data_IF_059338672578
#
_entry.id   IF_059338672578
#
_cell.length_a   1.000
_cell.length_b   1.000
_cell.length_c   1.000
_cell.angle_alpha   90.00
_cell.angle_beta   90.00
_cell.angle_gamma   90.00
#
_symmetry.space_group_name_H-M   'P 1'
#
loop_
_entity.id
_entity.type
_entity.pdbx_description
1 polymer ?
#
# COMPACT_ATOMS: atom_id res chain seq x y z
N UNK A 1 24.04 9.55 -7.69
CA UNK A 1 22.78 9.65 -7.93
C UNK A 1 23.26 9.36 -9.85
N UNK A 2 23.04 8.40 -10.00
CA UNK A 2 24.28 8.12 -11.33
C UNK A 2 23.67 7.97 -12.57
N UNK A 3 21.92 7.48 -12.62
CA UNK A 3 21.51 7.23 -13.46
C UNK A 3 20.35 8.35 -13.85
N UNK A 4 19.84 8.57 -15.09
CA UNK A 4 19.21 9.57 -15.61
C UNK A 4 17.83 8.72 -15.91
N UNK A 5 16.98 9.34 -15.66
CA UNK A 5 15.31 8.85 -15.90
C UNK A 5 14.62 9.62 -16.15
N UNK A 6 14.34 9.66 -17.70
CA UNK A 6 13.64 10.63 -18.49
C UNK A 6 12.78 10.05 -19.52
N UNK A 7 11.47 10.40 -20.19
CA UNK A 7 10.80 9.80 -20.97
C UNK A 7 9.27 10.98 -21.43
N UNK A 8 9.28 10.52 -22.57
CA UNK A 8 8.17 11.33 -22.83
C UNK A 8 7.09 10.35 -23.53
N UNK A 9 5.99 11.42 -24.15
CA UNK A 9 4.74 10.54 -24.83
C UNK A 9 4.65 9.84 -26.50
N UNK A 10 5.54 10.78 -26.92
CA UNK A 10 5.92 10.85 -27.98
C UNK A 10 7.40 9.96 -28.87
N UNK A 11 7.82 9.14 -29.29
CA UNK A 11 8.89 9.37 -30.31
C UNK A 11 9.72 10.40 -30.62
N UNK A 12 9.47 11.02 -31.20
CA UNK A 12 9.71 12.39 -31.92
C UNK A 12 10.50 13.20 -30.96
N UNK A 13 9.87 13.13 -29.79
CA UNK A 13 10.03 13.79 -28.68
C UNK A 13 11.15 13.22 -27.80
N UNK A 14 10.82 12.34 -27.84
CA UNK A 14 11.57 11.65 -26.72
C UNK A 14 13.09 11.33 -27.44
N UNK A 15 13.39 10.91 -28.51
CA UNK A 15 14.50 11.20 -29.78
C UNK A 15 15.18 12.74 -29.70
N UNK A 16 14.28 13.63 -29.59
CA UNK A 16 14.58 15.20 -29.22
C UNK A 16 15.65 15.19 -28.04
N UNK A 17 14.61 15.28 -27.20
CA UNK A 17 15.17 15.44 -25.74
C UNK A 17 16.15 14.45 -25.21
N UNK A 18 16.45 13.17 -26.12
CA UNK A 18 17.59 12.43 -26.21
C UNK A 18 18.89 12.80 -26.36
N UNK A 19 19.06 13.83 -27.57
CA UNK A 19 19.75 14.55 -28.36
C UNK A 19 20.16 15.81 -27.42
N UNK A 20 19.27 16.10 -26.46
CA UNK A 20 19.41 17.57 -26.08
C UNK A 20 20.04 17.09 -24.61
N UNK A 21 20.10 16.24 -24.26
CA UNK A 21 20.69 15.64 -22.93
C UNK A 21 22.01 14.86 -23.09
N UNK A 22 22.01 14.62 -24.57
CA UNK A 22 23.68 14.05 -25.04
C UNK A 22 24.38 15.52 -25.14
N UNK A 23 24.24 16.13 -25.81
CA UNK A 23 24.44 17.47 -25.48
C UNK A 23 24.94 18.42 -24.64
N UNK A 24 23.98 18.23 -23.75
CA UNK A 24 23.94 18.88 -22.14
C UNK A 24 25.28 18.13 -21.68
N UNK A 25 25.08 16.81 -21.55
CA UNK A 25 26.75 16.07 -20.55
C UNK A 25 27.76 16.34 -21.64
N UNK A 26 27.93 16.29 -22.67
CA UNK A 26 29.28 16.62 -23.39
C UNK A 26 29.67 17.82 -23.07
N UNK A 27 28.84 18.82 -23.05
CA UNK A 27 29.47 20.30 -22.67
C UNK A 27 29.51 20.50 -21.39
N UNK A 28 29.52 19.90 -20.19
CA UNK A 28 30.16 19.24 -19.00
C UNK A 28 30.97 18.26 -19.09
N UNK A 29 31.71 17.94 -20.07
CA UNK A 29 32.72 16.93 -20.35
C UNK A 29 32.45 15.45 -20.15
N UNK A 30 30.86 15.14 -20.21
CA UNK A 30 30.44 13.68 -19.59
C UNK A 30 29.94 13.64 -20.40
N UNK A 31 30.14 11.94 -20.69
CA UNK A 31 29.78 11.45 -21.70
C UNK A 31 28.69 9.89 -21.40
N UNK A 32 27.43 10.52 -21.85
CA UNK A 32 26.06 9.25 -21.33
C UNK A 32 26.34 7.98 -22.30
N UNK A 33 26.33 6.63 -21.16
CA UNK A 33 26.54 5.55 -21.76
C UNK A 33 25.15 4.43 -21.09
N UNK A 34 25.35 3.22 -21.76
CA UNK A 34 24.63 2.38 -20.88
C UNK A 34 22.77 2.25 -20.93
N UNK A 35 22.44 2.93 -22.51
CA UNK A 35 21.29 3.17 -22.74
C UNK A 35 20.56 2.17 -22.72
N UNK A 36 19.19 2.07 -21.91
CA UNK A 36 18.03 1.50 -22.17
C UNK A 36 16.58 2.25 -22.12
N UNK A 37 16.14 1.63 -23.08
CA UNK A 37 14.88 2.10 -23.55
C UNK A 37 13.63 0.85 -23.78
N UNK A 38 12.35 1.15 -23.94
CA UNK A 38 11.05 0.27 -23.83
C UNK A 38 10.90 0.45 -25.80
N UNK A 39 11.83 1.39 -26.15
CA UNK A 39 11.30 1.43 -27.92
C UNK A 39 12.80 1.04 -28.39
N UNK A 40 13.23 0.26 -29.57
CA UNK A 40 14.19 -0.07 -29.82
C UNK A 40 14.42 0.97 -31.15
N UNK A 41 13.75 1.85 -31.48
CA UNK A 41 14.09 2.94 -32.37
C UNK A 41 14.48 4.13 -31.63
N UNK A 42 14.65 3.74 -30.23
CA UNK A 42 15.52 5.07 -29.12
C UNK A 42 16.43 4.61 -28.97
N UNK A 43 17.14 3.34 -29.51
CA UNK A 43 18.87 2.68 -29.61
C UNK A 43 19.09 2.77 -30.84
N UNK A 44 19.92 4.14 -30.96
CA UNK A 44 20.49 4.01 -32.42
C UNK A 44 21.53 2.93 -32.83
N UNK A 45 21.07 2.65 -34.14
CA UNK A 45 22.12 1.74 -34.56
C UNK A 45 24.15 2.49 -34.87
N UNK A 46 24.12 3.46 -34.32
CA UNK A 46 25.53 3.68 -35.04
C UNK A 46 26.58 4.07 -33.92
N UNK A 47 26.19 3.64 -32.53
CA UNK A 47 27.01 3.61 -31.45
C UNK A 47 26.98 1.62 -31.15
N UNK A 48 28.40 1.64 -30.69
CA UNK A 48 28.76 0.30 -30.15
C UNK A 48 27.48 -0.33 -29.20
N UNK A 49 27.43 -1.50 -29.74
CA UNK A 49 26.11 -2.56 -29.07
C UNK A 49 26.71 -3.11 -28.26
N UNK A 50 27.86 -3.18 -27.43
CA UNK A 50 28.18 -2.81 -26.03
C UNK A 50 27.08 -2.04 -25.06
N UNK A 51 27.21 -0.75 -25.46
CA UNK A 51 26.27 0.08 -24.13
C UNK A 51 24.72 0.14 -24.43
N UNK A 52 23.99 -0.76 -25.56
CA UNK A 52 22.47 -0.42 -25.14
C UNK A 52 21.92 -1.55 -24.79
N UNK A 53 20.87 -1.80 -24.39
CA UNK A 53 20.24 -3.00 -23.52
C UNK A 53 18.70 -2.67 -23.78
N UNK A 54 17.94 -3.23 -24.91
CA UNK A 54 16.82 -3.07 -25.27
C UNK A 54 16.26 -4.76 -24.71
N UNK A 55 16.85 -5.75 -24.71
CA UNK A 55 16.22 -7.06 -24.57
C UNK A 55 16.76 -7.76 -22.78
N UNK A 56 17.84 -6.74 -22.46
CA UNK A 56 18.65 -7.12 -20.95
C UNK A 56 18.01 -6.86 -20.41
N UNK A 57 17.52 -7.21 -18.76
CA UNK A 57 16.97 -6.71 -17.20
C UNK A 57 17.78 -5.70 -16.97
N UNK A 58 17.43 -4.25 -16.69
CA UNK A 58 18.21 -3.52 -15.86
C UNK A 58 17.82 -3.26 -14.67
N UNK A 59 18.21 -2.81 -13.64
CA UNK A 59 18.10 -2.21 -12.45
C UNK A 59 17.72 -1.12 -12.60
N UNK A 60 16.47 -0.51 -12.51
CA UNK A 60 16.02 1.49 -12.25
C UNK A 60 15.97 1.26 -11.00
N UNK A 61 16.67 2.35 -10.13
CA UNK A 61 16.80 2.80 -8.73
C UNK A 61 16.41 1.80 -8.01
N UNK A 62 16.93 0.41 -8.24
CA UNK A 62 17.04 -0.73 -7.32
C UNK A 62 15.88 -1.66 -7.78
N UNK A 63 15.03 -1.25 -8.20
CA UNK A 63 13.71 -2.27 -9.13
C UNK A 63 14.14 -2.79 -10.04
N UNK A 64 14.05 -4.16 -10.33
CA UNK A 64 14.69 -4.82 -11.94
C UNK A 64 13.27 -4.30 -12.69
N UNK A 65 13.46 -3.46 -14.26
CA UNK A 65 13.29 -3.13 -15.55
C UNK A 65 13.52 -4.04 -16.52
N UNK A 66 12.03 -4.56 -17.04
CA UNK A 66 12.32 -5.09 -18.38
C UNK A 66 12.13 -4.16 -19.74
N UNK A 67 12.51 -3.86 -20.14
CA UNK A 67 12.68 -2.20 -21.20
C UNK A 67 11.39 -3.31 -22.33
N UNK A 68 11.49 -4.06 -22.96
CA UNK A 68 10.79 -4.66 -24.34
C UNK A 68 8.88 -4.56 -23.57
N UNK A 69 8.94 -5.53 -22.63
CA UNK A 69 7.34 -5.61 -22.38
C UNK A 69 7.09 -4.23 -21.29
N UNK A 70 7.87 -3.32 -21.34
CA UNK A 70 7.85 -2.30 -20.19
C UNK A 70 7.43 -2.71 -19.09
N UNK A 71 7.89 -3.48 -18.09
CA UNK A 71 7.24 -3.55 -16.55
C UNK A 71 8.19 -4.00 -16.11
N UNK A 72 8.34 -3.96 -14.42
CA UNK A 72 8.99 -4.11 -13.61
C UNK A 72 8.85 -5.48 -13.28
N UNK A 73 9.41 -6.02 -12.38
CA UNK A 73 10.10 -7.67 -12.20
C UNK A 73 10.78 -7.30 -11.23
N UNK A 74 10.83 -8.89 -10.80
CA UNK A 74 11.63 -9.25 -9.25
C UNK A 74 12.70 -9.90 -9.69
N UNK A 75 13.70 -9.89 -8.82
CA UNK A 75 14.88 -11.20 -8.97
C UNK A 75 15.04 -11.51 -7.89
N UNK A 76 14.16 -11.99 -7.12
CA UNK A 76 14.59 -12.83 -5.77
C UNK A 76 15.54 -14.11 -6.27
N UNK A 77 16.67 -13.73 -5.39
CA UNK A 77 18.01 -15.58 -5.19
C UNK A 77 18.07 -15.19 -4.08
N UNK A 78 17.13 -16.54 -3.07
CA UNK A 78 17.11 -16.58 -1.82
C UNK A 78 18.01 -17.89 -1.57
N UNK A 79 19.32 -17.75 -0.86
CA UNK A 79 19.84 -19.02 -0.95
C UNK A 79 19.15 -19.81 0.12
N UNK A 80 19.56 -20.97 0.20
CA UNK A 80 18.31 -22.14 0.74
C UNK A 80 19.36 -22.78 2.16
N UNK A 81 19.12 -22.59 3.13
CA UNK A 81 20.13 -23.56 4.35
C UNK A 81 18.88 -24.74 4.86
N UNK A 82 19.34 -25.26 5.64
CA UNK A 82 18.59 -26.59 6.16
C UNK A 82 18.03 -25.70 7.29
N UNK A 83 18.57 -24.93 8.15
CA UNK A 83 18.46 -24.40 9.67
C UNK A 83 18.91 -22.63 9.62
N UNK A 84 18.19 -22.02 9.83
CA UNK A 84 18.12 -20.60 10.24
C UNK A 84 18.15 -20.02 11.19
N UNK A 85 18.53 -19.18 11.45
CA UNK A 85 18.42 -18.15 12.65
C UNK A 85 17.49 -17.01 12.49
N UNK A 86 16.91 -16.46 14.04
CA UNK A 86 15.93 -15.13 13.69
C UNK A 86 16.89 -13.76 13.12
N UNK A 87 18.03 -14.13 13.28
CA UNK A 87 18.88 -12.84 12.01
C UNK A 87 19.06 -12.99 10.58
N UNK A 88 19.50 -14.66 10.19
CA UNK A 88 19.54 -15.19 8.88
C UNK A 88 17.25 -14.75 8.20
N UNK A 89 16.66 -14.65 8.89
CA UNK A 89 15.49 -14.47 8.83
C UNK A 89 15.31 -12.75 8.27
N UNK A 90 15.37 -12.01 8.94
CA UNK A 90 15.41 -10.48 9.04
C UNK A 90 16.25 -10.09 7.97
N UNK A 91 17.21 -10.81 7.74
CA UNK A 91 18.65 -10.50 6.78
C UNK A 91 17.89 -10.66 5.32
N UNK A 92 17.13 -11.84 5.14
CA UNK A 92 16.55 -12.54 3.77
C UNK A 92 14.97 -11.54 3.62
N UNK A 93 14.31 -11.25 4.32
CA UNK A 93 13.06 -10.12 4.16
C UNK A 93 14.00 -8.48 4.05
N UNK A 94 14.88 -8.32 4.28
CA UNK A 94 15.74 -7.21 4.01
C UNK A 94 16.54 -7.03 2.83
N UNK A 95 16.28 -7.90 1.93
CA UNK A 95 16.83 -8.33 0.51
C UNK A 95 15.67 -8.21 -0.26
N UNK A 96 14.49 -8.28 -0.22
CA UNK A 96 12.81 -8.38 -1.08
C UNK A 96 12.92 -6.64 -0.61
N UNK A 97 13.61 -6.06 -1.87
CA UNK A 97 13.31 -4.45 -2.30
C UNK A 97 12.32 -4.25 -3.23
N UNK A 98 11.34 -3.58 -2.06
CA UNK A 98 9.80 -3.40 -2.85
C UNK A 98 9.71 -1.78 -2.44
N UNK A 99 10.26 -0.82 -3.04
CA UNK A 99 9.64 0.72 -2.48
C UNK A 99 8.57 1.12 -2.53
N UNK A 100 8.00 0.39 -3.84
CA UNK A 100 6.29 0.64 -4.06
C UNK A 100 5.58 -0.02 -3.15
N UNK A 101 5.83 -1.15 -2.41
CA UNK A 101 5.15 -2.15 -1.80
C UNK A 101 4.02 -2.64 -3.01
N UNK A 102 4.78 -2.95 -3.80
CA UNK A 102 4.00 -4.01 -5.22
C UNK A 102 3.96 -5.24 -4.41
N UNK A 103 4.52 -6.06 -4.02
CA UNK A 103 4.74 -6.97 -3.26
C UNK A 103 4.59 -6.87 -1.55
N UNK A 104 3.68 -5.93 -1.44
CA UNK A 104 2.90 -5.44 -0.28
C UNK A 104 2.52 -6.88 0.77
N UNK A 105 1.60 -7.63 0.33
CA UNK A 105 1.29 -9.12 0.89
C UNK A 105 2.04 -9.88 1.03
N UNK A 106 2.92 -10.21 0.21
CA UNK A 106 3.62 -11.22 0.89
C UNK A 106 5.07 -10.73 1.84
N UNK A 107 5.63 -9.25 1.77
CA UNK A 107 6.09 -8.78 2.43
C UNK A 107 5.64 -8.54 3.94
N UNK A 108 4.05 -8.60 3.73
CA UNK A 108 3.31 -8.51 5.34
C UNK A 108 3.48 -10.20 5.89
N UNK A 109 3.18 -10.99 4.68
CA UNK A 109 3.45 -12.48 5.68
C UNK A 109 5.08 -12.27 6.64
N UNK A 110 5.76 -12.17 5.94
CA UNK A 110 7.33 -12.15 6.32
C UNK A 110 7.21 -11.49 7.42
N UNK A 111 6.53 -10.07 7.54
CA UNK A 111 6.71 -9.58 8.94
C UNK A 111 5.90 -9.88 9.88
N UNK A 112 5.03 -10.55 9.84
CA UNK A 112 4.16 -11.83 10.46
C UNK A 112 4.84 -12.48 10.93
N UNK A 113 5.61 -12.87 10.18
CA UNK A 113 6.61 -14.17 10.67
C UNK A 113 7.54 -13.76 11.81
N UNK A 114 7.93 -12.79 11.34
CA UNK A 114 9.43 -12.12 12.07
C UNK A 114 8.46 -12.05 13.81
N UNK A 115 7.87 -11.41 13.42
CA UNK A 115 6.76 -10.88 14.74
C UNK A 115 6.80 -11.96 15.25
N UNK A 116 5.90 -12.85 15.12
CA UNK A 116 6.14 -14.75 15.77
C UNK A 116 7.35 -14.67 16.20
N UNK A 117 8.38 -14.71 15.67
CA UNK A 117 9.97 -15.10 16.37
C UNK A 117 9.54 -13.81 17.43
N UNK A 118 9.65 -12.95 17.08
CA UNK A 118 10.24 -11.96 18.60
C UNK A 118 9.32 -12.72 19.85
N UNK A 119 8.06 -13.00 19.82
CA UNK A 119 6.87 -13.29 20.60
C UNK A 119 7.31 -15.02 21.67
N UNK A 120 8.01 -15.69 20.82
CA UNK A 120 8.84 -16.88 21.27
C UNK A 120 10.28 -16.29 21.85
N UNK A 121 10.38 -14.75 21.91
CA UNK A 121 11.75 -14.33 22.94
C UNK A 121 13.25 -15.09 22.39
N UNK A 122 13.43 -15.45 20.97
CA UNK A 122 14.30 -15.92 20.17
C UNK A 122 15.49 -14.88 20.41
N UNK A 123 16.76 -14.84 20.51
CA UNK A 123 17.77 -13.91 20.28
C UNK A 123 18.33 -14.05 19.00
N UNK A 124 19.31 -12.84 18.49
CA UNK A 124 19.43 -13.07 17.22
C UNK A 124 20.53 -14.25 16.62
N UNK A 125 21.10 -15.15 16.84
CA UNK A 125 21.86 -16.11 16.73
C UNK A 125 21.37 -17.45 17.01
N UNK A 126 20.05 -17.43 17.49
CA UNK A 126 19.11 -18.60 17.71
C UNK A 126 18.83 -19.14 16.72
N UNK A 127 18.89 -20.63 16.46
CA UNK A 127 18.37 -21.35 15.69
C UNK A 127 16.25 -21.43 15.61
N UNK A 128 16.29 -21.07 14.24
CA UNK A 128 14.96 -21.64 14.78
C UNK A 128 14.06 -22.65 15.44
N UNK A 129 13.02 -23.14 15.88
CA UNK A 129 12.44 -24.58 16.76
C UNK A 129 12.46 -24.82 15.33
N UNK A 130 11.84 -26.25 14.92
CA UNK A 130 11.50 -27.39 14.20
C UNK A 130 10.23 -26.74 13.03
N UNK A 131 9.37 -26.11 13.78
CA UNK A 131 7.91 -25.82 13.14
C UNK A 131 8.42 -24.57 12.69
N UNK A 132 8.62 -23.34 13.46
CA UNK A 132 8.71 -22.22 12.64
C UNK A 132 10.14 -22.33 11.57
N UNK A 133 11.26 -23.43 11.69
CA UNK A 133 11.90 -23.67 10.57
C UNK A 133 11.40 -24.12 9.30
N UNK A 134 10.41 -24.95 8.97
CA UNK A 134 9.73 -25.85 8.16
C UNK A 134 8.59 -24.43 7.72
N UNK A 135 8.20 -23.93 8.48
CA UNK A 135 7.17 -22.80 7.94
C UNK A 135 7.93 -21.60 7.12
N UNK A 136 9.38 -21.09 7.31
CA UNK A 136 10.52 -20.48 6.95
C UNK A 136 10.72 -20.55 5.39
N UNK A 137 11.06 -22.06 5.38
CA UNK A 137 11.62 -23.31 4.28
C UNK A 137 10.18 -22.99 3.48
N UNK A 138 9.07 -23.26 3.97
CA UNK A 138 8.42 -22.92 2.78
C UNK A 138 7.76 -22.03 2.06
N UNK A 139 7.64 -21.35 3.41
CA UNK A 139 7.99 -19.80 2.71
C UNK A 139 9.07 -18.88 1.71
N UNK A 140 10.35 -19.09 2.23
CA UNK A 140 11.52 -19.34 1.28
C UNK A 140 11.05 -20.20 -0.37
N UNK A 141 10.75 -21.14 -0.15
CA UNK A 141 10.08 -21.71 -1.26
C UNK A 141 8.76 -21.38 -2.18
N UNK A 142 8.36 -20.55 -2.00
CA UNK A 142 7.28 -19.97 -2.62
C UNK A 142 7.75 -18.48 -3.55
N UNK A 143 8.78 -18.13 -2.60
CA UNK A 143 9.63 -17.17 -3.27
C UNK A 143 10.02 -17.15 -4.20
N UNK A 144 10.18 -17.95 -5.49
CA UNK A 144 10.39 -18.03 -6.17
C UNK A 144 9.72 -18.23 -7.40
N UNK A 145 8.58 -17.65 -6.89
CA UNK A 145 7.04 -17.15 -7.88
C UNK A 145 6.83 -15.73 -7.75
N UNK A 146 7.97 -15.19 -7.02
CA UNK A 146 7.60 -13.49 -6.88
C UNK A 146 8.21 -13.46 -8.80
N UNK A 147 9.62 -13.95 -8.67
CA UNK A 147 9.97 -13.87 -10.18
C UNK A 147 9.37 -13.86 -11.66
N UNK A 148 7.90 -14.25 -11.65
CA UNK A 148 7.04 -14.31 -12.53
C UNK A 148 5.96 -13.25 -12.41
N UNK A 149 5.76 -12.57 -11.09
CA UNK A 149 4.93 -11.79 -11.67
C UNK A 149 5.89 -10.33 -11.86
N UNK A 150 5.15 -9.80 -13.41
CA UNK A 150 5.44 -8.64 -14.31
C UNK A 150 4.65 -7.69 -13.60
N UNK A 151 5.01 -6.38 -13.37
CA UNK A 151 3.78 -5.18 -13.06
C UNK A 151 4.36 -4.26 -14.39
N UNK A 152 2.81 -3.09 -15.02
CA UNK A 152 3.28 -2.62 -15.97
C UNK A 152 3.96 -1.16 -15.19
N UNK A 153 4.96 -1.13 -15.57
CA UNK A 153 5.68 0.13 -14.91
C UNK A 153 4.64 1.49 -15.60
N UNK A 154 3.47 1.52 -16.73
CA UNK A 154 3.68 2.54 -17.16
C UNK A 154 1.64 2.79 -16.30
N UNK A 155 1.84 3.82 -15.49
CA UNK A 155 0.76 3.43 -14.48
C UNK A 155 -1.11 4.33 -15.70
N UNK A 156 -0.73 5.07 -16.79
CA UNK A 156 -1.78 5.83 -17.08
C UNK A 156 -1.84 4.63 -18.29
N UNK A 157 -3.64 5.00 -19.18
CA UNK A 157 -3.73 4.51 -19.88
C UNK A 157 -3.19 5.66 -21.58
N UNK A 158 -3.48 5.32 -22.75
CA UNK A 158 -3.19 6.22 -23.53
C UNK A 158 -4.31 7.45 -23.77
N UNK A 159 -3.75 8.45 -24.00
CA UNK A 159 -5.09 9.55 -24.28
C UNK A 159 -6.24 9.81 -22.99
N UNK A 160 -5.38 9.31 -21.69
CA UNK A 160 -6.68 9.88 -20.61
C UNK A 160 -6.38 11.14 -20.60
N UNK A 161 -7.83 11.41 -20.68
CA UNK A 161 -8.08 13.08 -20.01
C UNK A 161 -8.62 12.87 -18.49
N UNK A 162 -8.85 12.11 -17.67
CA UNK A 162 -8.83 12.25 -16.58
C UNK A 162 -7.98 11.39 -15.62
N UNK A 163 -7.72 12.00 -14.41
CA UNK A 163 -6.99 10.44 -13.81
C UNK A 163 -7.68 10.85 -11.69
N UNK A 164 -8.07 10.09 -11.52
CA UNK A 164 -8.27 9.38 -10.40
C UNK A 164 -7.48 8.71 -9.52
N UNK A 165 -7.32 9.09 -8.14
CA UNK A 165 -6.70 8.07 -7.20
C UNK A 165 -8.10 7.72 -6.17
N UNK A 166 -7.36 6.39 -6.26
CA UNK A 166 -7.87 5.24 -5.04
C UNK A 166 -7.32 4.64 -3.85
N UNK A 167 -7.76 5.60 -2.63
CA UNK A 167 -6.72 4.78 -1.67
C UNK A 167 -7.67 3.76 -0.83
N UNK A 168 -7.88 2.54 -0.72
CA UNK A 168 -7.70 2.06 0.36
C UNK A 168 -7.10 1.61 2.08
N UNK A 169 -7.74 1.80 2.52
CA UNK A 169 -7.30 1.07 3.92
C UNK A 169 -7.96 0.26 4.94
N UNK A 170 -6.86 -0.62 5.42
CA UNK A 170 -7.72 -2.02 6.07
C UNK A 170 -6.90 -2.21 7.66
N UNK A 171 -7.24 -2.90 8.69
CA UNK A 171 -6.25 -3.72 9.62
C UNK A 171 -7.05 -4.86 9.87
N UNK A 172 -5.99 -5.93 10.10
CA UNK A 172 -6.09 -6.97 11.07
C UNK A 172 -5.45 -7.12 12.52
N UNK A 173 -5.74 -7.76 13.48
CA UNK A 173 -5.28 -7.54 14.71
C UNK A 173 -3.46 -7.80 14.62
N UNK A 174 -2.62 -8.16 13.72
CA UNK A 174 -1.49 -8.13 13.16
C UNK A 174 -1.11 -6.78 12.18
N UNK A 175 -1.34 -6.52 11.33
CA UNK A 175 -1.24 -5.60 10.76
C UNK A 175 -2.36 -4.85 10.32
N UNK A 176 -2.17 -3.35 9.77
CA UNK A 176 -2.22 -2.70 9.35
C UNK A 176 -1.94 -1.69 7.84
N UNK A 177 -2.63 -1.55 6.86
CA UNK A 177 -1.99 -1.30 5.49
C UNK A 177 -3.00 -0.60 4.78
N UNK A 178 -2.34 0.37 3.91
CA UNK A 178 -3.07 1.31 2.98
C UNK A 178 -2.58 0.77 1.40
N UNK A 179 -3.40 0.85 0.53
CA UNK A 179 -3.11 0.76 -1.18
C UNK A 179 -3.91 1.74 -1.75
N UNK A 180 -2.72 2.39 -2.74
CA UNK A 180 -3.43 3.45 -3.78
C UNK A 180 -3.79 2.87 -5.11
N UNK A 181 -4.57 3.07 -5.84
CA UNK A 181 -4.39 2.79 -7.33
C UNK A 181 -4.56 3.86 -8.18
N UNK A 182 -4.44 4.00 -9.17
CA UNK A 182 -4.76 4.51 -10.09
C UNK A 182 -5.74 4.41 -11.08
N UNK A 183 -6.80 5.62 -11.50
CA UNK A 183 -7.30 5.27 -12.52
C UNK A 183 -7.31 6.27 -13.49
N UNK A 184 -7.14 5.29 -14.56
CA UNK A 184 -6.98 7.01 -15.83
C UNK A 184 -8.53 6.35 -16.90
N UNK A 185 -8.88 7.61 -17.33
CA UNK A 185 -10.55 7.10 -18.28
C UNK A 185 -10.15 8.65 -19.25
N UNK A 186 -10.37 7.78 -20.76
CA UNK A 186 -10.12 8.30 -21.52
C UNK A 186 -11.15 9.16 -22.30
N UNK A 187 -11.30 9.56 -22.96
CA UNK A 187 -12.28 10.65 -24.29
C UNK A 187 -14.00 9.29 -24.75
N UNK A 188 -13.89 8.60 -24.33
CA UNK A 188 -14.49 7.67 -24.86
C UNK A 188 -15.43 6.60 -23.53
N UNK A 189 -14.74 7.70 -22.67
CA UNK A 189 -15.11 7.00 -21.08
C UNK A 189 -14.61 5.36 -20.84
N UNK A 190 -14.18 4.78 -21.66
CA UNK A 190 -13.47 4.09 -21.12
C UNK A 190 -12.35 3.75 -19.72
N UNK A 191 -11.90 3.14 -18.83
CA UNK A 191 -11.25 3.61 -17.69
C UNK A 191 -10.44 2.41 -17.76
N UNK A 192 -9.20 2.31 -17.15
CA UNK A 192 -7.94 1.20 -16.54
C UNK A 192 -7.71 1.71 -15.04
N UNK A 193 -7.63 0.76 -14.44
CA UNK A 193 -7.22 0.73 -13.13
C UNK A 193 -6.04 -0.07 -13.18
N UNK A 194 -4.87 0.76 -11.83
CA UNK A 194 -3.10 0.21 -12.01
C UNK A 194 -2.94 0.20 -10.39
N UNK A 195 -2.60 -0.79 -9.80
CA UNK A 195 -1.58 -0.38 -8.43
C UNK A 195 -0.31 0.44 -8.75
N UNK A 196 -0.80 1.27 -7.98
CA UNK A 196 0.44 2.63 -8.17
C UNK A 196 1.67 2.36 -6.60
N UNK A 197 0.74 2.28 -5.42
CA UNK A 197 1.94 2.29 -4.09
C UNK A 197 0.81 1.31 -3.16
N UNK A 198 1.42 0.75 -2.34
CA UNK A 198 1.24 0.12 -0.90
C UNK A 198 2.09 0.12 0.01
N UNK A 199 1.20 0.57 1.20
CA UNK A 199 2.47 -0.02 2.55
C UNK A 199 1.69 -0.50 3.63
N UNK A 200 1.98 -1.38 4.02
CA UNK A 200 1.80 -2.16 5.90
C UNK A 200 2.58 -1.76 6.87
N UNK A 201 2.09 -1.84 8.18
CA UNK A 201 2.49 -1.54 9.06
C UNK A 201 2.28 -2.81 10.49
N UNK A 202 3.45 -3.43 10.96
CA UNK A 202 3.07 -4.76 11.57
C UNK A 202 2.21 -3.81 13.25
N UNK A 203 1.30 -4.48 13.82
CA UNK A 203 0.65 -3.86 14.68
C UNK A 203 1.21 -3.81 16.27
N UNK A 204 1.17 -3.48 16.81
CA UNK A 204 1.77 -3.46 18.50
C UNK A 204 1.32 -4.70 19.26
N UNK A 205 2.52 -5.15 19.71
CA UNK A 205 2.91 -5.93 20.46
C UNK A 205 2.03 -5.89 21.37
N UNK A 206 1.43 -4.29 22.17
CA UNK A 206 0.34 -4.11 22.88
C UNK A 206 -1.13 -4.18 22.42
N UNK A 207 -1.60 -4.78 22.92
CA UNK A 207 -3.25 -4.96 22.72
C UNK A 207 -3.72 -3.62 22.47
N UNK A 208 -4.45 -3.35 21.25
CA UNK A 208 -5.09 -2.48 20.72
C UNK A 208 -6.23 -2.76 20.03
N UNK A 209 -7.57 -1.93 20.41
CA UNK A 209 -8.74 -2.72 19.58
C UNK A 209 -8.11 -2.50 17.77
N UNK A 210 -9.94 -3.49 17.39
CA UNK A 210 -9.20 -3.21 16.24
C UNK A 210 -9.98 -1.99 15.46
N UNK A 211 -10.75 -1.60 16.13
CA UNK A 211 -11.06 0.06 15.22
C UNK A 211 -9.94 1.16 15.70
N UNK A 212 -9.37 1.05 16.77
CA UNK A 212 -8.26 1.80 16.74
C UNK A 212 -7.44 1.41 15.89
N UNK A 213 -7.10 -0.19 14.90
CA UNK A 213 -5.59 -0.46 14.31
C UNK A 213 -6.59 -0.18 13.12
N UNK A 214 -7.44 -0.15 12.50
CA UNK A 214 -8.74 0.35 10.99
C UNK A 214 -8.29 2.34 11.35
N UNK A 215 -8.67 3.14 12.32
CA UNK A 215 -8.09 4.00 12.16
C UNK A 215 -6.58 4.41 11.90
N UNK A 216 -6.00 3.86 12.45
CA UNK A 216 -4.22 3.71 11.79
C UNK A 216 -3.99 3.78 10.90
N UNK A 217 -4.82 2.98 9.90
CA UNK A 217 -4.69 2.28 8.85
C UNK A 217 -5.48 3.67 7.85
N UNK A 218 -6.32 4.02 7.96
CA UNK A 218 -6.76 5.44 7.46
C UNK A 218 -5.96 6.39 7.81
N UNK A 219 -5.44 7.12 9.26
CA UNK A 219 -4.07 7.34 9.11
C UNK A 219 -2.89 7.23 8.21
N UNK A 220 -2.31 6.42 8.18
CA UNK A 220 -1.72 5.62 6.86
C UNK A 220 -1.89 6.00 5.90
N UNK A 221 -3.03 5.76 5.13
CA UNK A 221 -3.46 5.78 3.98
C UNK A 221 -3.66 7.33 3.80
N UNK A 222 -4.22 8.53 4.48
CA UNK A 222 -4.28 10.05 4.56
C UNK A 222 -2.61 10.43 4.33
N UNK A 223 -1.94 10.01 4.91
CA UNK A 223 -0.08 10.40 4.62
C UNK A 223 0.28 9.63 3.57
N UNK A 224 -0.03 8.40 2.91
CA UNK A 224 0.31 7.88 2.09
C UNK A 224 -0.21 8.71 0.80
N UNK A 225 -1.25 9.05 0.63
CA UNK A 225 -1.97 9.93 -0.24
C UNK A 225 -1.22 11.14 -0.72
N UNK A 226 -0.76 11.82 0.30
CA UNK A 226 -0.57 12.97 0.48
C UNK A 226 1.11 13.19 0.44
N UNK A 227 1.52 12.22 0.26
CA UNK A 227 3.16 11.93 -0.64
C UNK A 227 2.98 11.18 -2.26
N UNK A 228 1.95 10.75 -2.42
CA UNK A 228 1.69 9.90 -3.60
C UNK A 228 1.48 11.99 -4.76
N UNK A 229 0.68 12.57 -4.19
CA UNK A 229 -0.21 13.36 -4.65
C UNK A 229 1.12 14.91 -4.91
N UNK A 230 2.13 14.60 -3.77
CA UNK A 230 2.78 15.85 -3.98
C UNK A 230 4.19 15.41 -5.20
N UNK A 231 4.18 13.83 -5.18
CA UNK A 231 5.65 13.13 -5.96
C UNK A 231 5.16 12.83 -7.90
N UNK A 232 3.46 12.88 -7.93
CA UNK A 232 3.23 12.93 -8.74
C UNK A 232 2.90 14.42 -9.65
N UNK A 233 3.86 14.41 -10.56
CA UNK A 233 3.72 15.51 -11.53
C UNK A 233 2.54 15.54 -12.17
N UNK A 234 1.16 15.44 -12.07
CA UNK A 234 0.44 14.88 -12.90
C UNK A 234 -1.20 15.50 -11.99
N UNK A 235 -2.42 15.89 -12.81
CA UNK A 235 -3.28 16.76 -12.68
C UNK A 235 -4.30 15.55 -12.45
N UNK A 236 -4.30 15.56 -11.28
CA UNK A 236 -5.21 14.61 -10.26
C UNK A 236 -6.52 15.31 -10.18
N UNK A 237 -8.05 14.46 -11.31
CA UNK A 237 -9.03 14.98 -11.11
C UNK A 237 -9.99 15.14 -9.89
N UNK A 238 -9.56 13.57 -9.10
CA UNK A 238 -10.22 13.46 -7.93
C UNK A 238 -9.74 12.51 -6.83
N UNK A 239 -9.57 11.85 -5.51
CA UNK A 239 -8.81 11.93 -4.92
C UNK A 239 -10.13 11.09 -4.01
N UNK A 240 -10.30 9.43 -3.85
CA UNK A 240 -11.45 8.54 -3.04
C UNK A 240 -10.33 8.23 -1.75
N UNK A 241 -10.87 7.75 -0.38
CA UNK A 241 -10.47 7.38 0.34
C UNK A 241 -11.65 6.25 0.70
N UNK A 242 -11.21 4.95 0.92
CA UNK A 242 -12.15 3.75 1.11
C UNK A 242 -11.92 2.45 2.29
N UNK A 243 -12.81 2.89 3.08
CA UNK A 243 -12.70 2.03 4.47
C UNK A 243 -13.45 1.16 4.38
N UNK A 244 -13.59 -0.03 5.14
CA UNK A 244 -14.92 -1.09 5.27
C UNK A 244 -15.24 -1.03 6.90
N UNK A 245 -14.35 -0.43 7.40
CA UNK A 245 -14.68 0.51 8.95
C UNK A 245 -15.75 1.08 9.19
N UNK A 246 -17.40 0.53 9.18
CA UNK A 246 -18.36 2.08 9.44
C UNK A 246 -17.56 3.19 10.87
N UNK A 247 -17.38 2.00 11.81
CA UNK A 247 -16.90 2.61 12.90
C UNK A 247 -15.69 3.53 12.53
N UNK A 248 -15.06 3.92 12.15
CA UNK A 248 -13.72 5.13 11.40
C UNK A 248 -14.66 5.64 11.03
N UNK A 249 -15.67 5.69 9.54
CA UNK A 249 -16.40 6.58 9.38
C UNK A 249 -17.51 7.56 10.13
N UNK A 250 -18.09 6.81 10.81
CA UNK A 250 -18.61 7.46 11.94
C UNK A 250 -17.79 8.50 13.19
N UNK A 251 -16.80 8.26 13.57
CA UNK A 251 -15.52 8.97 13.89
C UNK A 251 -15.56 9.95 13.22
N UNK A 252 -15.45 9.72 12.01
CA UNK A 252 -14.81 10.79 11.13
C UNK A 252 -15.42 11.91 10.99
N UNK A 253 -16.94 11.73 11.33
CA UNK A 253 -18.30 12.92 11.19
C UNK A 253 -18.41 13.35 12.61
N UNK A 254 -17.40 13.12 13.28
CA UNK A 254 -17.69 13.23 14.73
C UNK A 254 -16.47 14.27 15.24
N UNK A 255 -17.34 15.36 16.14
CA UNK A 255 -16.32 16.67 16.40
C UNK A 255 -15.06 15.89 17.72
N UNK A 256 -13.64 16.34 17.01
CA UNK A 256 -12.45 15.60 18.22
C UNK A 256 -12.91 15.65 19.57
N UNK A 257 -13.69 17.14 19.67
CA UNK A 257 -13.77 17.22 21.26
C UNK A 257 -14.58 15.99 22.13
N UNK A 258 -15.65 15.49 21.28
CA UNK A 258 -16.51 14.52 21.74
C UNK A 258 -16.20 12.83 21.93
N UNK A 259 -14.58 13.20 21.09
CA UNK A 259 -13.65 11.94 21.22
C UNK A 259 -12.83 11.95 22.41
N UNK A 260 -12.62 10.76 22.58
CA UNK A 260 -11.03 10.44 23.46
C UNK A 260 -9.87 10.33 22.65
N UNK A 261 -8.87 10.73 23.09
CA UNK A 261 -7.50 11.57 23.05
C UNK A 261 -6.98 10.41 21.79
N UNK A 262 -6.65 9.19 22.00
CA UNK A 262 -6.22 8.23 20.98
C UNK A 262 -7.17 8.86 19.42
N UNK A 263 -8.40 8.50 19.64
CA UNK A 263 -9.53 8.62 18.46
C UNK A 263 -9.27 10.38 17.72
N UNK A 264 -9.38 10.98 18.87
CA UNK A 264 -9.45 13.00 18.68
C UNK A 264 -8.04 13.14 17.46
N UNK A 265 -7.19 13.00 18.26
CA UNK A 265 -5.46 13.20 17.56
C UNK A 265 -5.65 12.60 16.34
N UNK A 266 -6.20 11.25 15.81
CA UNK A 266 -5.95 10.79 14.75
C UNK A 266 -6.92 11.34 13.95
N UNK A 267 -8.20 11.89 14.34
CA UNK A 267 -8.75 12.16 13.23
C UNK A 267 -8.44 13.85 13.04
N UNK A 268 -8.09 14.92 14.09
CA UNK A 268 -7.62 15.68 13.78
C UNK A 268 -6.49 15.32 12.19
N UNK A 269 -5.49 14.44 12.30
CA UNK A 269 -4.50 13.80 11.39
C UNK A 269 -5.05 13.90 10.24
N UNK A 270 -6.14 13.00 9.73
CA UNK A 270 -6.82 12.82 8.40
C UNK A 270 -7.87 13.81 7.97
N UNK A 271 -8.58 14.84 8.93
CA UNK A 271 -8.88 16.08 8.47
C UNK A 271 -8.21 17.54 7.55
N UNK A 272 -6.69 17.13 8.78
CA UNK A 272 -5.54 18.30 8.54
C UNK A 272 -5.05 17.64 6.91
N UNK A 273 -5.46 16.27 6.57
CA UNK A 273 -4.59 15.75 5.16
C UNK A 273 -5.44 15.70 4.05
N UNK A 274 -7.31 15.56 4.51
CA UNK A 274 -8.04 14.75 3.42
C UNK A 274 -9.36 15.73 3.64
N UNK A 275 -10.50 15.63 2.70
CA UNK A 275 -11.70 16.11 2.81
C UNK A 275 -12.57 15.30 3.57
N UNK A 276 -13.48 15.49 4.17
CA UNK A 276 -14.42 14.26 4.85
C UNK A 276 -14.92 14.12 3.88
N UNK A 277 -15.66 14.23 2.91
CA UNK A 277 -16.35 13.84 1.69
C UNK A 277 -15.86 13.40 0.55
N UNK A 278 -14.84 13.21 0.70
CA UNK A 278 -13.50 11.98 0.19
C UNK A 278 -13.64 10.50 0.82
N UNK A 279 -14.38 10.24 1.74
CA UNK A 279 -13.93 9.13 2.22
C UNK A 279 -15.10 8.64 2.28
N UNK A 280 -15.38 7.09 2.15
CA UNK A 280 -16.66 6.20 1.34
C UNK A 280 -15.96 4.79 2.34
N UNK A 281 -17.44 4.28 2.34
CA UNK A 281 -17.38 2.87 2.84
C UNK A 281 -17.08 1.97 1.36
N UNK A 282 -16.52 1.00 1.82
CA UNK A 282 -16.37 -0.27 0.70
C UNK A 282 -16.37 -1.63 1.37
N UNK A 283 -17.20 -2.79 0.93
CA UNK A 283 -17.54 -3.84 1.65
C UNK A 283 -16.01 -4.92 1.77
N UNK A 284 -15.85 -5.33 2.54
CA UNK A 284 -14.73 -6.30 3.25
C UNK A 284 -14.40 -7.00 1.71
N UNK A 285 -15.03 -7.82 1.38
CA UNK A 285 -14.69 -8.07 0.03
C UNK A 285 -14.01 -7.94 -0.87
N UNK A 286 -14.31 -6.46 -1.13
CA UNK A 286 -14.07 -5.52 -1.84
C UNK A 286 -12.92 -4.85 -1.38
N UNK A 287 -12.25 -4.61 -0.64
CA UNK A 287 -11.16 -3.80 0.12
C UNK A 287 -10.08 -4.63 -0.01
N UNK A 288 -9.04 -4.02 -1.13
CA UNK A 288 -8.02 -4.66 -1.35
C UNK A 288 -7.03 -4.57 -0.02
N UNK A 289 -7.07 -3.37 0.66
CA UNK A 289 -6.08 -3.27 1.63
C UNK A 289 -6.39 -4.65 2.78
N UNK A 290 -7.27 -5.29 2.55
CA UNK A 290 -7.25 -6.44 3.64
C UNK A 290 -6.73 -7.52 2.90
N UNK A 291 -5.82 -7.46 1.90
CA UNK A 291 -4.80 -8.62 1.34
C UNK A 291 -3.44 -8.10 2.11
N UNK A 292 -3.08 -6.67 2.54
CA UNK A 292 -1.65 -6.46 3.10
C UNK A 292 -1.90 -6.53 4.32
N UNK A 293 -3.34 -6.72 4.70
CA UNK A 293 -3.33 -6.53 6.49
C UNK A 293 -3.16 -8.31 6.78
N UNK A 294 -3.43 -9.13 6.39
CA UNK A 294 -3.37 -10.35 6.56
C UNK A 294 -2.31 -11.07 5.48
N UNK A 295 -1.86 -10.43 4.54
CA UNK A 295 -0.63 -11.27 3.74
C UNK A 295 -0.77 -12.23 3.16
N UNK A 296 -0.47 -12.44 1.88
CA UNK A 296 -0.88 -13.50 0.74
C UNK A 296 0.67 -14.09 0.41
N UNK A 297 0.40 -14.73 -0.21
CA UNK A 297 1.28 -16.46 -0.79
C UNK A 297 1.97 -15.58 -1.96
N UNK A 298 2.93 -15.92 -2.85
CA UNK A 298 3.04 -15.49 -4.32
C UNK A 298 2.26 -15.86 -5.42
N UNK A 299 2.25 -17.29 -5.44
CA UNK A 299 1.20 -17.91 -6.23
C UNK A 299 0.05 -17.39 -6.21
N UNK A 300 -0.54 -16.90 -5.17
CA UNK A 300 -2.18 -16.26 -5.07
C UNK A 300 -2.30 -15.05 -5.82
N UNK A 301 -0.71 -14.28 -5.18
CA UNK A 301 -0.58 -12.74 -5.35
C UNK A 301 -0.58 -12.66 -7.06
N UNK A 302 0.03 -14.26 -7.74
CA UNK A 302 0.03 -13.22 -9.20
C UNK A 302 -1.29 -13.97 -9.55
N UNK A 303 -1.89 -14.22 -9.21
CA UNK A 303 -3.96 -14.69 -9.84
C UNK A 303 -4.45 -13.56 -9.36
N UNK A 304 -4.17 -12.45 -8.27
CA UNK A 304 -5.17 -11.78 -7.66
C UNK A 304 -5.71 -10.27 -8.39
N UNK A 305 -6.49 -10.83 -9.09
CA UNK A 305 -7.42 -9.52 -9.92
C UNK A 305 -7.92 -8.17 -8.72
N UNK A 306 -8.11 -8.27 -7.90
CA UNK A 306 -8.55 -7.34 -6.25
C UNK A 306 -7.13 -6.74 -6.04
N UNK A 307 -6.13 -7.13 -6.07
CA UNK A 307 -4.76 -6.65 -5.58
C UNK A 307 -3.92 -5.71 -7.03
N UNK A 308 -4.59 -6.15 -8.20
CA UNK A 308 -3.50 -5.44 -9.28
C UNK A 308 -4.80 -4.86 -10.40
N UNK A 309 -6.00 -5.21 -10.39
CA UNK A 309 -6.54 -4.08 -10.46
C UNK A 309 -7.97 -4.44 -10.40
N UNK A 310 -8.36 -3.80 -9.08
CA UNK A 310 -10.12 -4.52 -9.16
C UNK A 310 -10.98 -3.33 -9.76
N UNK A 311 -11.54 -4.90 -10.70
CA UNK A 311 -12.46 -4.34 -11.46
C UNK A 311 -13.93 -3.25 -10.76
N UNK A 312 -14.21 -3.62 -9.96
CA UNK A 312 -15.29 -2.84 -9.34
C UNK A 312 -15.40 -1.62 -9.50
N UNK A 313 -13.69 -0.87 -9.39
CA UNK A 313 -13.47 0.40 -9.88
C UNK A 313 -13.95 0.95 -11.33
N UNK A 314 -13.88 0.17 -11.92
CA UNK A 314 -14.45 0.64 -13.54
C UNK A 314 -15.96 0.89 -13.27
N UNK A 315 -16.31 0.64 -12.92
CA UNK A 315 -18.06 0.57 -12.80
C UNK A 315 -18.53 2.16 -12.23
N UNK A 316 -19.15 2.66 -12.72
CA UNK A 316 -19.49 4.62 -12.38
C UNK A 316 -19.96 4.86 -10.78
N UNK A 317 -20.82 3.87 -10.35
CA UNK A 317 -21.36 4.44 -8.86
C UNK A 317 -20.40 3.47 -7.77
N UNK A 318 -20.16 4.14 -6.85
CA UNK A 318 -20.00 3.45 -5.03
C UNK A 318 -20.97 4.23 -4.96
N UNK A 319 -22.48 3.80 -4.42
CA UNK A 319 -22.96 3.98 -3.15
C UNK A 319 -22.65 4.13 -2.03
N UNK A 320 -22.78 5.46 -1.36
CA UNK A 320 -22.39 5.43 -0.25
C UNK A 320 -23.27 4.70 1.29
N UNK A 321 -22.84 3.82 1.31
CA UNK A 321 -23.24 2.96 2.68
C UNK A 321 -23.26 3.86 3.97
N UNK A 322 -24.27 3.90 4.88
CA UNK A 322 -24.78 4.68 6.24
C UNK A 322 -25.24 3.40 6.97
N UNK A 323 -24.18 2.75 7.76
CA UNK A 323 -24.48 1.78 8.54
C UNK A 323 -25.70 2.70 9.89
N UNK A 324 -26.48 2.32 10.22
CA UNK A 324 -27.93 2.68 11.16
C UNK A 324 -27.60 2.52 12.50
N UNK A 325 -26.99 1.52 12.49
CA UNK A 325 -26.87 0.24 13.80
C UNK A 325 -25.43 0.66 14.53
N UNK A 326 -24.65 2.05 13.84
CA UNK A 326 -23.62 1.79 14.68
C UNK A 326 -23.38 2.86 16.02
N UNK A 327 -24.86 3.40 16.04
CA UNK A 327 -24.85 4.27 17.27
C UNK A 327 -25.01 2.87 18.78
N UNK A 328 -24.96 2.13 18.20
CA UNK A 328 -25.29 0.88 19.21
C UNK A 328 -24.10 -0.02 19.71
N UNK A 329 -23.27 0.03 18.78
CA UNK A 329 -22.19 -0.78 19.03
C UNK A 329 -21.64 -0.49 20.07
N UNK A 330 -20.61 -1.25 21.03
CA UNK A 330 -20.14 -1.00 22.14
C UNK A 330 -18.76 -0.32 21.92
N UNK A 331 -17.79 -0.59 20.38
CA UNK A 331 -16.90 -0.46 20.14
C UNK A 331 -16.72 0.97 19.91
N UNK A 332 -17.54 1.23 19.48
CA UNK A 332 -17.67 2.80 19.14
C UNK A 332 -17.99 4.15 20.44
N UNK A 333 -19.05 3.57 20.72
CA UNK A 333 -19.67 4.14 21.77
C UNK A 333 -18.22 4.19 23.17
N UNK A 334 -17.55 3.46 23.55
CA UNK A 334 -16.49 3.27 24.26
C UNK A 334 -15.63 4.50 23.88
N UNK A 335 -15.24 5.19 22.69
CA UNK A 335 -14.19 6.33 22.53
C UNK A 335 -15.17 7.07 22.40
N UNK A 336 -16.39 7.43 23.00
CA UNK A 336 -16.71 8.96 22.89
C UNK A 336 -16.80 9.16 24.47
N UNK A 337 -16.25 10.60 24.57
CA UNK A 337 -16.34 11.12 25.99
C UNK A 337 -17.74 11.21 26.49
N UNK A 338 -17.74 10.75 27.77
CA UNK A 338 -19.04 10.71 28.79
C UNK A 338 -19.22 11.86 28.68
N UNK A 339 -20.58 12.55 28.33
CA UNK A 339 -21.24 13.85 28.63
C UNK A 339 -21.14 13.46 30.37
N UNK A 340 -20.60 15.24 31.01
CA UNK A 340 -21.16 15.04 32.55
C UNK A 340 -22.48 14.82 32.93
N UNK A 341 -23.77 14.64 32.05
CA UNK A 341 -25.12 14.88 31.78
C UNK A 341 -25.36 13.13 32.28
N UNK A 342 -24.65 12.30 31.12
CA UNK A 342 -24.62 10.55 31.24
C UNK A 342 -24.82 10.14 32.67
N UNK A 343 -23.37 10.67 33.06
CA UNK A 343 -22.73 10.06 34.51
C UNK A 343 -23.56 10.31 35.47
N UNK A 344 -24.72 11.45 35.51
CA UNK A 344 -26.04 11.85 36.50
C UNK A 344 -27.15 11.07 36.23
N UNK A 345 -27.15 10.94 34.62
CA UNK A 345 -28.60 9.61 34.63
C UNK A 345 -28.44 8.55 34.98
N UNK A 346 -26.61 7.49 34.45
CA UNK A 346 -26.66 6.34 35.23
C UNK A 346 -26.56 6.52 36.73
N UNK A 347 -25.99 7.47 37.68
CA UNK A 347 -25.62 7.42 38.88
C UNK A 347 -27.27 7.65 39.78
N UNK A 348 -28.34 7.79 38.95
CA UNK A 348 -29.81 8.25 39.22
C UNK A 348 -30.47 6.66 39.02
N UNK A 349 -29.61 6.30 37.91
CA UNK A 349 -30.27 4.84 37.71
C UNK A 349 -30.39 3.77 38.87
N UNK A 350 -28.78 4.22 38.88
CA UNK A 350 -27.93 2.62 40.41
C UNK A 350 -28.67 3.70 41.73
N UNK A 351 -28.99 4.75 42.40
CA UNK A 351 -29.72 4.94 43.06
C UNK A 351 -30.84 4.44 43.26
N UNK A 352 -31.68 5.08 42.35
CA UNK A 352 -33.49 4.04 42.00
C UNK A 352 -33.01 2.38 42.03
N UNK A 353 -32.66 1.49 41.76
CA UNK A 353 -32.08 0.54 41.77
C UNK A 353 -31.93 -0.05 43.32
N UNK A 354 -30.79 0.62 44.11
CA UNK A 354 -30.69 0.54 45.41
C UNK A 354 -31.45 0.68 46.32
N UNK A 355 -33.08 2.05 45.89
CA UNK A 355 -33.71 2.12 46.57
C UNK A 355 -35.03 0.89 46.64
N UNK A 356 -35.12 -0.01 45.66
CA UNK A 356 -36.34 -1.08 45.64
C UNK A 356 -36.15 -1.87 46.16
N UNK A 357 -34.66 -2.48 46.87
CA UNK A 357 -34.95 -3.82 47.65
C UNK A 357 -34.17 -2.98 49.14
N UNK A 358 -35.57 -3.25 49.93
CA UNK A 358 -35.57 -2.96 51.23
C UNK A 358 -37.03 -3.18 51.68
N UNK A 359 -37.06 -3.99 52.17
CA UNK A 359 -37.76 -4.58 53.29
C UNK A 359 -39.36 -5.66 52.39
#
# INVERSE_FOLDING_TARGET
MDDVLTGEDNLIKTKDMQQQHISLFDRGGMQLHKWSANNQSLLCDEMKESDYSFSKETKTLGILWKPQPDCFGFNLIIGQSEIYTKRAVLSQIARIFDPLGLLGPIITKAKIFLQKLWLLKLDWGDTLPLKENTEWQSFLNSLKFVNLINVPRWILSEQSISVELHGFADASELVYGAVIYVKSINSYGDSEVKLLISKSRVAPLKFVTIPRLELCAAVLLSKLMRRVLRALKLEVSKTYFWTDSTIVLSWLEKDCKELKTFVANRISIIRTLTVEEQWNHVPSKQNPADLISRGMDPVKLQLCELWWSPSFLLQPEMTKYRDSSIETNDLYIRELKSNPSDLLSRGLQAESLLHNEGW
#
